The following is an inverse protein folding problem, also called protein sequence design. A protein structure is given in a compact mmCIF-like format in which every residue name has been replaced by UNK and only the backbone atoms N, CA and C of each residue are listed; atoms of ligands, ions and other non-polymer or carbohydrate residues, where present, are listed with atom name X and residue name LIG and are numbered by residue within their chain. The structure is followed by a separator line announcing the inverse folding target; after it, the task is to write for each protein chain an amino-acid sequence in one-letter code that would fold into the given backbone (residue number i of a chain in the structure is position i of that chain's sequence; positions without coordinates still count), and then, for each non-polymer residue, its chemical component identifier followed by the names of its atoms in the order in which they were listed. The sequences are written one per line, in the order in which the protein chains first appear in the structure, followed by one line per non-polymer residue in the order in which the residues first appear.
data_IF_032253443332
#
_entry.id   IF_032253443332
#
_cell.length_a   1.000
_cell.length_b   1.000
_cell.length_c   1.000
_cell.angle_alpha   90.00
_cell.angle_beta   90.00
_cell.angle_gamma   90.00
#
_symmetry.space_group_name_H-M   'P 1'
#
loop_
_entity.id
_entity.type
_entity.pdbx_description
1 polymer ?
#
# COMPACT_ATOMS: atom_id res chain seq x y z
N UNK A 1 2.21 41.21 -53.80
CA UNK A 1 2.95 41.06 -52.59
C UNK A 1 2.74 42.25 -51.70
N UNK A 2 2.12 42.15 -50.41
CA UNK A 2 1.68 43.13 -49.62
C UNK A 2 3.52 43.12 -48.47
N UNK A 3 3.73 44.05 -48.08
CA UNK A 3 5.56 44.10 -47.55
C UNK A 3 4.69 43.66 -46.45
N UNK A 4 5.42 42.89 -45.63
CA UNK A 4 5.22 42.35 -44.33
C UNK A 4 5.51 44.00 -43.37
N UNK A 5 3.86 44.18 -42.60
CA UNK A 5 4.44 45.20 -41.85
C UNK A 5 4.63 45.18 -40.51
N UNK A 6 5.43 45.70 -40.30
CA UNK A 6 6.74 45.26 -39.02
C UNK A 6 6.03 45.10 -37.57
N UNK A 7 4.99 45.17 -36.95
CA UNK A 7 4.04 44.64 -36.19
C UNK A 7 4.17 43.23 -36.45
N UNK A 8 3.87 42.86 -38.05
CA UNK A 8 3.25 41.30 -38.42
C UNK A 8 4.64 40.00 -37.60
N UNK A 9 5.69 41.27 -38.33
CA UNK A 9 7.11 40.13 -37.85
C UNK A 9 7.06 39.88 -36.59
N UNK A 10 7.11 41.12 -35.89
CA UNK A 10 7.44 40.90 -34.53
C UNK A 10 6.55 40.31 -33.70
N UNK A 11 5.25 40.01 -34.05
CA UNK A 11 3.89 39.16 -33.67
C UNK A 11 4.72 37.83 -33.76
N UNK A 12 4.72 37.03 -34.70
CA UNK A 12 5.29 36.07 -35.14
C UNK A 12 6.57 35.22 -34.19
N UNK A 13 7.46 36.54 -34.25
CA UNK A 13 8.80 36.19 -32.91
C UNK A 13 8.12 35.78 -31.56
N UNK A 14 7.32 37.08 -31.29
CA UNK A 14 6.81 36.62 -29.76
C UNK A 14 6.08 35.70 -29.91
N UNK A 15 5.00 34.65 -30.61
CA UNK A 15 4.20 33.68 -30.98
C UNK A 15 4.64 32.48 -30.81
N UNK A 16 5.96 32.56 -31.58
CA UNK A 16 7.21 31.78 -31.75
C UNK A 16 7.80 30.90 -29.81
N UNK A 17 8.30 32.43 -29.84
CA UNK A 17 8.82 32.30 -28.64
C UNK A 17 8.22 31.71 -27.67
N UNK A 18 6.65 32.24 -27.69
CA UNK A 18 5.71 31.41 -26.59
C UNK A 18 5.25 30.24 -26.38
N UNK A 19 5.32 29.30 -28.06
CA UNK A 19 5.16 28.11 -27.99
C UNK A 19 6.30 27.34 -27.79
N UNK A 20 7.82 27.89 -27.70
CA UNK A 20 8.82 27.38 -26.84
C UNK A 20 8.65 27.28 -25.13
N UNK A 21 8.26 28.32 -24.58
CA UNK A 21 7.87 28.74 -23.56
C UNK A 21 6.78 26.97 -23.33
N UNK A 22 5.75 27.23 -23.79
CA UNK A 22 4.61 25.93 -23.62
C UNK A 22 5.31 24.65 -23.78
N UNK A 23 6.11 24.50 -24.76
CA UNK A 23 6.30 23.35 -25.47
C UNK A 23 7.52 22.99 -23.75
N UNK A 24 8.82 23.82 -23.46
CA UNK A 24 9.80 23.68 -22.16
C UNK A 24 8.68 23.14 -21.00
N UNK A 25 7.73 24.12 -20.70
CA UNK A 25 6.91 23.73 -19.38
C UNK A 25 6.23 22.56 -19.39
N UNK A 26 5.57 22.09 -20.64
CA UNK A 26 4.39 20.70 -20.79
C UNK A 26 5.67 19.90 -20.47
N UNK A 27 6.85 20.06 -20.95
CA UNK A 27 8.07 18.73 -20.89
C UNK A 27 8.14 18.51 -19.23
N UNK A 28 8.64 20.03 -18.61
CA UNK A 28 9.02 20.22 -17.30
C UNK A 28 7.67 19.23 -16.23
N UNK A 29 6.51 19.68 -16.53
CA UNK A 29 5.30 19.55 -16.26
C UNK A 29 5.06 17.58 -16.42
N UNK A 30 5.07 17.09 -17.45
CA UNK A 30 5.03 15.66 -17.84
C UNK A 30 6.48 14.52 -16.43
N UNK A 31 7.53 15.70 -16.60
CA UNK A 31 8.56 15.02 -16.03
C UNK A 31 8.19 15.00 -14.56
N UNK A 32 7.01 16.06 -14.02
CA UNK A 32 7.01 16.29 -12.41
C UNK A 32 6.17 15.37 -12.42
N UNK A 33 4.48 15.26 -13.43
CA UNK A 33 3.43 14.02 -13.27
C UNK A 33 4.00 12.60 -13.27
N UNK A 34 5.21 11.75 -14.27
CA UNK A 34 6.04 11.08 -13.81
C UNK A 34 6.73 10.62 -12.85
N UNK A 35 7.62 11.84 -12.55
CA UNK A 35 7.88 11.18 -10.52
C UNK A 35 7.03 11.13 -9.73
N UNK A 36 5.98 11.86 -9.39
CA UNK A 36 4.49 11.49 -8.85
C UNK A 36 3.95 9.96 -9.17
N UNK A 37 3.74 9.43 -10.12
CA UNK A 37 3.92 8.55 -10.25
C UNK A 37 4.51 7.30 -10.38
N UNK A 38 5.78 7.30 -9.91
CA UNK A 38 7.21 6.52 -9.88
C UNK A 38 6.55 6.48 -8.08
N UNK A 39 6.71 7.55 -7.43
CA UNK A 39 6.56 7.39 -6.12
C UNK A 39 5.44 6.78 -5.61
N UNK A 40 4.00 6.99 -6.08
CA UNK A 40 2.77 6.13 -6.13
C UNK A 40 2.48 4.93 -6.01
N UNK A 41 3.77 4.62 -7.17
CA UNK A 41 4.10 2.86 -7.31
C UNK A 41 4.62 2.10 -6.53
N UNK A 42 5.77 3.20 -5.91
CA UNK A 42 6.80 2.42 -4.77
C UNK A 42 6.19 2.30 -4.08
N UNK A 43 5.38 3.59 -2.97
CA UNK A 43 4.18 3.22 -1.77
C UNK A 43 3.31 2.40 -2.07
N UNK A 44 2.97 2.06 -3.25
CA UNK A 44 1.58 0.72 -3.49
C UNK A 44 2.21 -0.17 -3.47
N UNK A 45 3.60 -0.65 -3.60
CA UNK A 45 4.56 -1.74 -3.65
C UNK A 45 5.30 -1.87 -2.47
N UNK A 46 5.50 -1.05 -1.32
CA UNK A 46 5.39 -1.39 -0.41
C UNK A 46 4.22 -1.58 0.55
N UNK A 47 3.08 -0.74 0.36
CA UNK A 47 2.20 -1.55 0.84
C UNK A 47 1.89 -2.98 0.57
N UNK A 48 1.72 -3.12 -0.81
CA UNK A 48 1.39 -4.80 -0.51
C UNK A 48 2.64 -5.14 -0.43
N UNK A 49 3.63 -5.48 0.22
CA UNK A 49 5.07 -6.16 0.74
C UNK A 49 4.43 -6.03 2.10
N UNK A 50 4.08 -4.99 2.31
CA UNK A 50 3.64 -5.03 4.17
C UNK A 50 2.35 -6.15 4.49
N UNK A 51 1.39 -5.80 3.55
CA UNK A 51 -0.21 -6.36 3.74
C UNK A 51 0.49 -7.98 3.16
N UNK A 52 1.36 -8.57 3.22
CA UNK A 52 1.91 -9.95 2.69
C UNK A 52 2.47 -10.55 3.91
N UNK A 53 3.10 -9.72 4.41
CA UNK A 53 4.15 -9.86 5.81
C UNK A 53 2.80 -10.33 6.70
N UNK A 54 1.97 -9.31 6.83
CA UNK A 54 0.77 -8.88 7.48
C UNK A 54 0.32 -10.56 7.74
N UNK A 55 -0.28 -11.10 6.45
CA UNK A 55 -1.05 -11.83 6.18
C UNK A 55 0.18 -13.09 6.60
N UNK A 56 1.24 -13.19 6.18
CA UNK A 56 1.90 -14.62 6.65
C UNK A 56 2.25 -14.32 8.34
N UNK A 57 2.23 -13.50 8.95
CA UNK A 57 2.19 -13.70 10.27
C UNK A 57 1.06 -14.03 11.03
N UNK A 58 -0.08 -13.28 10.48
CA UNK A 58 -1.37 -14.10 10.63
C UNK A 58 -1.58 -15.59 10.53
N UNK A 59 -0.84 -15.87 9.57
CA UNK A 59 -0.78 -17.26 8.82
C UNK A 59 -0.50 -18.28 10.16
N UNK A 60 0.92 -18.03 10.21
CA UNK A 60 2.03 -18.21 11.35
C UNK A 60 1.49 -18.59 12.63
N UNK A 61 0.99 -17.73 12.79
CA UNK A 61 0.08 -17.32 14.37
C UNK A 61 -1.12 -18.74 14.46
N UNK A 62 -1.89 -18.96 13.01
CA UNK A 62 -2.98 -19.51 13.43
C UNK A 62 -2.59 -20.49 12.54
N UNK A 63 -1.30 -20.78 12.47
CA UNK A 63 -0.83 -22.50 12.13
C UNK A 63 0.35 -22.72 13.56
N UNK A 64 0.39 -22.17 14.53
CA UNK A 64 0.96 -22.54 15.81
C UNK A 64 0.15 -22.44 16.31
N UNK A 65 -1.27 -21.52 16.70
CA UNK A 65 -2.46 -21.61 17.63
C UNK A 65 -2.92 -23.62 17.49
N UNK A 66 -3.27 -24.18 16.05
CA UNK A 66 -3.62 -25.18 15.82
C UNK A 66 -2.79 -25.90 16.06
N UNK A 67 -1.66 -25.51 16.32
CA UNK A 67 -0.14 -26.87 16.40
C UNK A 67 -0.71 -27.30 17.69
N UNK A 68 -0.45 -26.29 18.87
CA UNK A 68 -0.55 -26.15 20.14
C UNK A 68 -1.79 -26.60 20.46
N UNK A 69 -3.21 -26.75 20.23
CA UNK A 69 -4.10 -26.89 20.44
C UNK A 69 -4.17 -28.48 20.16
N UNK A 70 -3.79 -29.45 18.86
CA UNK A 70 -3.43 -30.29 18.71
C UNK A 70 -3.21 -30.97 19.84
N UNK A 71 -1.90 -30.75 19.81
CA UNK A 71 -0.69 -31.24 20.56
C UNK A 71 -1.56 -31.13 22.48
N UNK A 72 -2.41 -30.03 23.25
CA UNK A 72 -2.95 -30.15 23.78
C UNK A 72 -4.32 -31.02 23.88
N UNK A 73 -4.60 -31.30 23.25
CA UNK A 73 -6.11 -32.59 23.27
C UNK A 73 -5.14 -33.90 23.34
N UNK A 74 -4.20 -34.25 22.24
CA UNK A 74 -3.33 -35.18 22.06
C UNK A 74 -2.77 -35.74 23.56
N UNK A 75 -2.41 -34.47 24.23
CA UNK A 75 -2.08 -34.83 25.53
C UNK A 75 -3.07 -35.51 27.04
N UNK A 76 -4.29 -35.10 26.56
CA UNK A 76 -5.41 -34.97 27.67
C UNK A 76 -5.86 -36.56 27.59
N UNK A 77 -5.86 -37.16 25.78
CA UNK A 77 -6.39 -38.14 25.58
C UNK A 77 -5.30 -39.40 26.01
N UNK A 78 -3.99 -39.00 25.77
CA UNK A 78 -2.80 -39.80 26.19
C UNK A 78 -2.16 -39.87 27.80
N UNK A 79 -2.70 -38.53 28.47
CA UNK A 79 -3.19 -38.72 29.69
C UNK A 79 -3.89 -39.34 30.30
N UNK A 80 -5.50 -39.55 29.87
CA UNK A 80 -6.21 -40.45 30.27
C UNK A 80 -6.14 -42.05 29.70
N UNK A 81 -5.52 -42.32 28.64
CA UNK A 81 -5.02 -43.62 28.42
C UNK A 81 -3.87 -44.15 29.47
N UNK A 82 -3.11 -42.90 29.88
CA UNK A 82 -2.04 -43.59 30.80
C UNK A 82 -2.87 -44.10 31.81
N UNK A 83 -3.73 -43.19 32.79
CA UNK A 83 -4.22 -43.39 33.87
C UNK A 83 -5.30 -44.53 33.83
N UNK A 84 -6.02 -44.97 32.74
CA UNK A 84 -6.60 -46.09 32.49
C UNK A 84 -5.45 -47.56 32.89
N UNK A 85 -4.45 -47.71 31.73
CA UNK A 85 -3.01 -48.09 31.93
C UNK A 85 -2.89 -48.37 33.33
N UNK A 86 -2.83 -47.27 33.91
CA UNK A 86 -2.17 -47.23 35.48
C UNK A 86 -3.18 -48.16 36.56
N UNK A 87 -4.74 -47.91 36.17
CA UNK A 87 -5.76 -48.71 36.95
C UNK A 87 -5.89 -50.47 36.25
N UNK A 88 -5.08 -50.77 35.56
CA UNK A 88 -5.11 -51.82 35.32
C UNK A 88 -4.66 -52.87 36.38
N UNK A 89 -4.53 -54.37 36.07
CA UNK A 89 -4.09 -55.14 37.13
C UNK A 89 -2.79 -55.88 36.28
N UNK A 90 -2.57 -55.45 35.05
CA UNK A 90 -1.37 -56.62 34.35
C UNK A 90 -0.01 -55.83 34.34
N UNK A 91 0.76 -56.39 34.68
CA UNK A 91 2.58 -55.41 35.14
C UNK A 91 2.32 -55.11 33.87
N UNK A 92 2.50 -55.35 32.71
CA UNK A 92 3.01 -55.39 30.94
C UNK A 92 1.71 -53.46 30.65
N UNK A 93 1.24 -53.41 31.31
CA UNK A 93 0.07 -52.38 31.18
C UNK A 93 0.64 -50.98 32.08
N UNK A 94 1.01 -51.40 33.13
CA UNK A 94 1.96 -50.51 34.02
C UNK A 94 2.95 -50.13 33.68
N UNK A 95 4.17 -51.33 33.37
CA UNK A 95 5.16 -50.72 32.43
C UNK A 95 5.15 -50.18 31.15
N UNK A 96 4.12 -50.14 30.17
CA UNK A 96 3.95 -49.28 29.19
C UNK A 96 3.42 -48.01 29.80
N UNK A 97 2.76 -47.78 30.89
CA UNK A 97 1.78 -46.57 31.24
C UNK A 97 3.01 -45.56 31.86
N UNK A 98 4.16 -46.43 32.71
CA UNK A 98 5.61 -45.75 33.15
C UNK A 98 5.91 -45.18 31.70
N UNK A 99 6.24 -45.82 31.06
CA UNK A 99 7.02 -45.44 29.84
C UNK A 99 6.33 -44.45 29.06
N UNK A 100 5.13 -43.91 28.41
CA UNK A 100 4.62 -43.02 28.60
C UNK A 100 4.52 -42.03 29.12
N UNK A 101 4.28 -42.21 30.20
CA UNK A 101 4.72 -40.96 31.61
C UNK A 101 6.23 -39.96 31.63
N UNK A 102 7.13 -40.94 31.38
CA UNK A 102 8.47 -40.47 31.08
C UNK A 102 8.66 -40.06 29.82
N UNK A 103 8.36 -40.45 29.05
CA UNK A 103 9.01 -40.27 27.18
C UNK A 103 7.95 -39.12 26.68
N UNK A 104 6.85 -39.64 26.49
CA UNK A 104 5.63 -38.99 25.61
C UNK A 104 5.28 -37.98 26.04
N UNK A 105 4.26 -38.04 27.53
CA UNK A 105 3.59 -37.04 27.87
C UNK A 105 4.45 -35.67 28.23
N UNK A 106 5.42 -35.54 28.74
CA UNK A 106 6.58 -34.30 28.93
C UNK A 106 6.43 -33.63 27.50
N UNK A 107 7.05 -34.31 26.44
CA UNK A 107 7.36 -33.92 24.95
C UNK A 107 5.99 -33.32 24.20
N UNK A 108 4.33 -34.09 24.40
CA UNK A 108 3.86 -33.62 23.95
C UNK A 108 3.24 -32.23 24.77
N UNK A 109 3.44 -32.20 25.88
CA UNK A 109 3.10 -31.03 27.01
C UNK A 109 3.89 -29.75 26.59
N UNK A 110 5.31 -30.40 26.12
CA UNK A 110 6.14 -28.75 25.36
C UNK A 110 5.62 -28.33 24.14
N UNK A 111 5.19 -29.27 23.55
CA UNK A 111 4.66 -28.89 22.11
C UNK A 111 3.40 -28.39 22.02
N UNK A 112 2.90 -28.78 23.28
CA UNK A 112 1.26 -27.94 23.36
C UNK A 112 1.48 -26.53 24.12
N UNK A 113 2.74 -25.77 24.55
CA UNK A 113 2.54 -24.66 25.04
C UNK A 113 2.74 -23.48 23.98
N UNK A 114 2.44 -22.25 25.15
CA UNK A 114 1.98 -21.80 25.99
C UNK A 114 0.43 -22.75 26.50
N UNK A 115 -0.14 -22.75 25.42
CA UNK A 115 -1.72 -23.23 25.50
C UNK A 115 -1.73 -24.41 26.18
N UNK A 116 -1.31 -25.29 26.41
CA UNK A 116 -1.68 -26.08 27.75
C UNK A 116 -1.24 -26.11 29.01
N UNK A 117 -0.34 -25.24 29.29
CA UNK A 117 0.35 -24.81 30.31
C UNK A 117 0.16 -23.66 31.37
N UNK A 118 -0.03 -22.45 30.42
CA UNK A 118 -0.62 -21.01 30.67
C UNK A 118 -2.07 -21.67 31.36
N UNK A 119 -2.57 -21.09 32.44
CA UNK A 119 -3.84 -20.87 32.98
C UNK A 119 -4.47 -19.61 32.32
N UNK A 120 -3.76 -19.05 31.99
CA UNK A 120 -4.96 -17.73 30.92
C UNK A 120 -5.39 -18.13 30.35
N UNK A 121 -5.30 -19.36 29.47
CA UNK A 121 -5.98 -19.47 27.97
C UNK A 121 -6.18 -20.85 28.72
N UNK A 122 -7.03 -21.19 29.54
CA UNK A 122 -8.24 -22.34 30.03
C UNK A 122 -9.21 -21.25 30.62
N UNK A 123 -10.43 -21.99 30.09
CA UNK A 123 -11.67 -21.23 30.43
C UNK A 123 -12.30 -22.09 31.88
N UNK A 124 -12.93 -21.90 32.02
CA UNK A 124 -13.76 -22.34 33.20
C UNK A 124 -14.30 -23.28 33.13
N UNK A 125 -14.88 -23.89 31.82
CA UNK A 125 -15.47 -24.96 31.69
C UNK A 125 -14.75 -26.27 31.33
N UNK A 126 -13.28 -25.85 31.23
CA UNK A 126 -12.06 -26.75 30.87
C UNK A 126 -11.43 -26.74 30.06
N UNK A 127 -12.12 -25.74 28.91
CA UNK A 127 -11.94 -25.84 27.31
C UNK A 127 -10.88 -25.02 27.15
N UNK A 128 -9.91 -24.53 26.11
CA UNK A 128 -9.11 -23.96 25.74
C UNK A 128 -9.43 -22.42 25.11
N UNK A 129 -9.05 -21.23 25.14
CA UNK A 129 -9.43 -19.81 24.93
C UNK A 129 -8.23 -19.65 23.50
N UNK A 130 -8.76 -20.07 22.75
CA UNK A 130 -7.68 -20.01 21.60
C UNK A 130 -7.83 -18.54 20.77
N UNK A 131 -9.09 -17.95 20.93
CA UNK A 131 -8.91 -17.02 20.64
C UNK A 131 -8.19 -15.63 21.38
N UNK A 132 -8.27 -15.85 23.09
CA UNK A 132 -7.26 -15.04 23.34
C UNK A 132 -5.50 -15.23 23.14
N UNK A 133 -5.53 -16.92 22.83
CA UNK A 133 -4.05 -17.05 22.63
C UNK A 133 -3.51 -16.50 21.04
N UNK A 134 -4.32 -16.50 20.41
CA UNK A 134 -4.25 -15.31 19.12
C UNK A 134 -4.37 -14.16 19.27
N UNK A 135 -4.91 -13.51 19.85
CA UNK A 135 -4.89 -12.55 20.16
C UNK A 135 -3.31 -11.51 21.38
N UNK A 136 -3.03 -12.88 22.20
CA UNK A 136 -1.61 -12.77 22.80
C UNK A 136 -0.59 -12.83 21.75
N UNK A 137 -0.74 -13.33 20.76
CA UNK A 137 0.30 -13.75 19.64
C UNK A 137 0.32 -12.31 18.60
N UNK A 138 -1.03 -11.84 18.41
CA UNK A 138 -0.49 -10.55 17.58
C UNK A 138 0.01 -9.84 18.34
N UNK A 139 -0.34 -9.36 19.66
CA UNK A 139 0.45 -8.38 20.72
C UNK A 139 2.28 -8.66 20.57
N UNK A 140 2.40 -10.01 20.41
CA UNK A 140 4.11 -10.22 20.73
C UNK A 140 4.57 -9.83 19.73
N UNK A 141 4.31 -9.62 18.05
CA UNK A 141 5.09 -9.04 16.99
C UNK A 141 5.04 -7.60 17.33
N UNK A 142 6.36 -7.27 17.86
CA UNK A 142 7.14 -5.84 18.01
C UNK A 142 6.54 -4.88 16.40
N UNK A 143 7.00 -5.58 15.53
CA UNK A 143 7.04 -5.28 14.41
C UNK A 143 6.07 -5.46 12.88
N UNK A 144 4.79 -5.70 13.36
CA UNK A 144 3.94 -6.08 12.20
C UNK A 144 3.80 -4.95 11.30
N UNK A 145 3.93 -4.49 10.48
CA UNK A 145 4.09 -3.75 8.95
C UNK A 145 2.60 -3.25 9.10
N UNK A 146 2.16 -2.20 9.31
CA UNK A 146 1.00 -1.25 8.66
C UNK A 146 1.12 -0.90 7.17
N UNK A 147 0.06 -2.15 6.67
CA UNK A 147 0.05 -1.46 4.96
C UNK A 147 -0.41 -0.39 4.95
N UNK A 148 -1.80 -0.40 5.45
CA UNK A 148 -2.35 0.93 5.13
C UNK A 148 -2.32 2.24 5.37
N UNK A 149 -0.88 2.55 5.98
CA UNK A 149 -0.30 4.08 5.93
C UNK A 149 0.33 4.34 4.64
N UNK A 150 0.97 2.65 3.64
CA UNK A 150 1.41 3.34 2.96
C UNK A 150 0.24 2.96 1.53
N UNK A 151 -0.34 2.51 1.93
CA UNK A 151 -1.43 2.98 0.72
C UNK A 151 -2.12 3.93 0.47
N UNK A 152 -2.46 4.68 2.04
CA UNK A 152 -2.88 5.64 2.12
C UNK A 152 -1.91 7.14 1.50
N UNK A 153 -0.64 6.81 1.16
CA UNK A 153 0.59 7.60 0.46
C UNK A 153 0.45 7.39 -0.55
N UNK A 154 0.08 6.00 -1.51
CA UNK A 154 0.34 5.96 -2.77
C UNK A 154 -1.25 6.48 -3.31
N UNK A 155 -2.50 6.30 -2.65
CA UNK A 155 -3.22 7.20 -3.40
C UNK A 155 -3.63 8.69 -3.19
N UNK A 156 -2.72 9.21 -2.06
CA UNK A 156 -2.53 10.98 -1.85
C UNK A 156 -1.45 10.98 -3.18
N UNK A 157 -0.55 10.24 -3.56
CA UNK A 157 0.30 10.74 -5.28
C UNK A 157 -0.73 10.39 -5.79
N UNK A 158 -1.51 8.93 -6.05
CA UNK A 158 -2.05 8.68 -7.43
C UNK A 158 -3.28 9.99 -7.56
N UNK A 159 -4.25 10.67 -6.69
CA UNK A 159 -4.83 11.70 -6.84
C UNK A 159 -3.81 12.96 -6.87
N UNK A 160 -3.00 13.13 -6.49
CA UNK A 160 -2.24 14.62 -7.34
C UNK A 160 -1.78 14.18 -8.71
N UNK A 161 -1.05 12.98 -9.17
CA UNK A 161 -0.59 12.55 -10.64
C UNK A 161 -1.73 12.88 -11.32
N UNK A 162 -3.18 12.31 -11.05
CA UNK A 162 -3.99 12.76 -11.57
C UNK A 162 -4.60 14.07 -11.91
N UNK A 163 -4.29 15.26 -11.25
CA UNK A 163 -5.11 16.59 -11.29
C UNK A 163 -3.33 16.91 -11.63
N UNK A 164 -1.88 16.64 -11.96
CA UNK A 164 -1.02 17.21 -12.58
C UNK A 164 -1.27 16.60 -14.19
N UNK A 165 -1.67 15.69 -14.49
CA UNK A 165 -2.28 15.12 -15.52
C UNK A 165 -3.45 16.14 -16.27
N UNK A 166 -4.33 16.57 -15.82
CA UNK A 166 -5.27 17.54 -16.00
C UNK A 166 -4.50 18.89 -16.57
N UNK A 167 -3.84 19.59 -15.58
CA UNK A 167 -2.59 20.57 -16.59
C UNK A 167 -1.99 20.40 -18.00
N UNK A 168 -1.76 19.30 -17.61
CA UNK A 168 -0.78 18.04 -19.04
C UNK A 168 -1.98 18.92 -19.96
N UNK A 169 -3.15 18.44 -19.95
CA UNK A 169 -3.98 18.96 -20.79
C UNK A 169 -4.08 19.89 -21.54
N UNK A 170 -4.17 20.88 -20.16
CA UNK A 170 -4.38 22.73 -20.51
C UNK A 170 -3.64 23.07 -21.26
N UNK A 171 -1.65 22.76 -20.66
CA UNK A 171 -0.74 23.52 -21.42
C UNK A 171 -0.76 22.68 -22.87
N UNK A 172 -1.42 21.46 -23.28
CA UNK A 172 -1.84 20.97 -24.95
C UNK A 172 -2.50 21.81 -25.81
N UNK A 173 -3.58 21.95 -24.71
CA UNK A 173 -4.84 22.63 -25.50
C UNK A 173 -4.15 24.27 -26.20
N UNK A 174 -3.31 24.75 -24.92
CA UNK A 174 -3.00 26.07 -25.10
C UNK A 174 -1.59 25.80 -26.36
N UNK A 175 -0.99 24.92 -26.54
CA UNK A 175 0.00 24.85 -27.73
C UNK A 175 -0.67 25.07 -28.60
N UNK A 176 -2.08 23.85 -29.27
CA UNK A 176 -2.98 24.33 -29.85
C UNK A 176 -3.32 25.09 -30.37
N UNK A 177 -3.92 26.43 -29.83
CA UNK A 177 -4.43 27.21 -29.66
C UNK A 177 -2.88 28.40 -30.59
N UNK A 178 -1.84 28.35 -29.89
CA UNK A 178 -0.49 29.19 -30.27
C UNK A 178 -0.83 28.93 -31.81
N UNK A 179 -0.26 27.59 -31.56
CA UNK A 179 -0.05 26.61 -33.32
C UNK A 179 -0.64 27.48 -34.28
N UNK A 180 -2.25 27.62 -33.95
CA UNK A 180 -3.15 28.01 -35.08
C UNK A 180 -3.11 29.38 -35.11
N UNK A 181 -2.92 30.12 -34.27
CA UNK A 181 -2.50 31.85 -34.15
C UNK A 181 -1.37 31.90 -35.41
N UNK A 182 -0.50 31.30 -35.17
CA UNK A 182 1.04 31.38 -36.24
C UNK A 182 0.42 31.02 -38.06
N UNK A 183 -0.91 30.25 -38.28
CA UNK A 183 -0.80 29.92 -38.76
C UNK A 183 -2.38 31.22 -39.70
N UNK A 184 -2.89 31.60 -38.38
CA UNK A 184 -4.39 31.91 -39.00
C UNK A 184 -4.27 33.77 -39.13
N UNK A 185 -5.37 34.09 -40.29
CA UNK A 185 -5.34 35.00 -40.51
C UNK A 185 -5.95 36.42 -39.63
N UNK A 186 -5.65 37.72 -39.88
CA UNK A 186 -5.08 38.42 -39.26
C UNK A 186 -6.28 39.21 -37.87
N UNK A 187 -7.68 38.93 -38.53
CA UNK A 187 -8.69 38.81 -37.14
C UNK A 187 -8.95 37.77 -36.31
N UNK A 188 -8.43 36.68 -37.11
CA UNK A 188 -8.41 35.44 -35.85
C UNK A 188 -7.65 35.08 -35.02
N UNK A 189 -6.21 35.39 -35.91
CA UNK A 189 -4.78 35.38 -34.99
C UNK A 189 -4.66 35.98 -33.89
N UNK A 190 -4.94 37.26 -33.32
CA UNK A 190 -5.02 37.91 -32.50
C UNK A 190 -6.48 37.05 -31.32
N UNK A 191 -7.47 36.76 -31.91
CA UNK A 191 -8.19 35.90 -30.64
C UNK A 191 -7.49 34.59 -30.24
N UNK A 192 -6.93 33.81 -31.24
CA UNK A 192 -6.15 32.45 -31.12
C UNK A 192 -5.19 32.40 -30.35
N UNK A 193 -3.95 33.92 -30.17
CA UNK A 193 -3.10 33.82 -29.73
C UNK A 193 -3.22 34.20 -28.31
N UNK A 194 -4.65 35.27 -28.35
CA UNK A 194 -5.17 35.68 -26.58
C UNK A 194 -5.67 34.19 -26.07
N UNK A 195 -6.60 33.46 -26.45
CA UNK A 195 -6.99 31.94 -25.89
C UNK A 195 -5.88 31.06 -25.53
N UNK A 196 -4.94 30.58 -26.39
CA UNK A 196 -3.66 30.12 -25.99
C UNK A 196 -3.15 30.60 -24.73
N UNK A 197 -2.84 32.00 -25.00
CA UNK A 197 -2.23 32.76 -23.70
C UNK A 197 -3.24 32.49 -22.06
N UNK A 198 -4.19 32.74 -22.52
CA UNK A 198 -4.99 32.56 -20.95
C UNK A 198 -5.36 31.49 -20.97
N UNK A 199 -5.50 30.50 -21.82
CA UNK A 199 -5.42 28.67 -21.42
C UNK A 199 -3.54 28.57 -20.76
N UNK A 200 -2.89 28.90 -21.41
CA UNK A 200 -1.46 29.05 -20.84
C UNK A 200 -1.53 29.03 -19.23
N UNK A 201 -1.63 30.63 -19.31
CA UNK A 201 -1.36 30.93 -17.72
C UNK A 201 -2.16 30.39 -16.65
N UNK A 202 -3.73 30.03 -16.95
CA UNK A 202 -4.61 28.79 -16.18
C UNK A 202 -3.95 27.87 -16.14
N UNK A 203 -3.19 27.02 -17.14
CA UNK A 203 -2.60 25.84 -16.91
C UNK A 203 -1.30 26.11 -16.14
N UNK A 204 -0.46 27.19 -16.10
CA UNK A 204 0.42 27.58 -14.91
C UNK A 204 -0.21 27.80 -13.57
N UNK A 205 -1.18 28.05 -13.48
CA UNK A 205 -1.62 28.14 -12.11
C UNK A 205 -2.19 27.26 -11.57
N UNK A 206 -2.63 26.40 -12.09
CA UNK A 206 -3.16 25.01 -12.43
C UNK A 206 -2.32 24.18 -11.29
N UNK A 207 -1.24 24.02 -12.62
CA UNK A 207 0.22 23.40 -11.81
C UNK A 207 0.37 23.71 -10.54
N UNK A 208 0.59 25.02 -10.31
CA UNK A 208 1.02 25.44 -8.87
C UNK A 208 -0.20 25.03 -7.68
N UNK A 209 -0.90 25.49 -8.32
CA UNK A 209 -2.47 25.29 -7.35
C UNK A 209 -2.22 23.76 -6.63
N UNK A 210 -2.32 22.91 -7.52
CA UNK A 210 -2.00 21.12 -7.52
C UNK A 210 -1.17 20.81 -6.51
N UNK A 211 0.41 21.28 -6.34
CA UNK A 211 1.54 21.35 -5.96
C UNK A 211 1.19 22.27 -4.58
N UNK A 212 0.89 23.05 -4.06
CA UNK A 212 1.07 23.83 -3.50
C UNK A 212 -0.44 23.04 -2.38
N UNK A 213 -0.85 22.63 -2.91
CA UNK A 213 -2.40 21.82 -2.12
C UNK A 213 -1.70 20.68 -1.62
N UNK A 214 -1.40 19.70 -2.64
CA UNK A 214 -0.50 18.66 -2.19
C UNK A 214 0.75 18.74 -1.44
N UNK A 215 1.50 19.72 -0.88
CA UNK A 215 2.64 19.75 -0.29
C UNK A 215 1.96 20.34 1.00
N UNK A 216 0.81 21.01 1.51
CA UNK A 216 -0.20 21.31 2.50
C UNK A 216 -0.65 19.68 3.22
N UNK A 217 -0.87 18.68 2.44
CA UNK A 217 -1.70 17.87 3.00
C UNK A 217 -0.54 16.72 2.83
N UNK A 218 0.60 16.97 2.60
CA UNK A 218 1.41 15.56 3.25
C UNK A 218 2.49 15.65 4.27
#
# INVERSE_FOLDING_TARGET
MKKPNWFTSRFEVINAILIALVSLTTAFSVWRTNMVGSLAADENRAGLIDAVKSQSYDNENYRKLYQEAGFSYQFAVKEAEVQALEAGDSLEARDRAANMRQYLLPNMQLLAQPLATDEKYRKADGTFDLQKRFADMQNEVQDDPDPTLAFARADSYFSEQRWLVVGSVLLAISLFWLTLAEIGNERLRMLEFAIGLGVYLFGVAWFLGVEIVFLFLR
#
